data_IF_611253985660
#
_entry.id   IF_611253985660
#
_cell.length_a   1.000
_cell.length_b   1.000
_cell.length_c   1.000
_cell.angle_alpha   90.00
_cell.angle_beta   90.00
_cell.angle_gamma   90.00
#
_symmetry.space_group_name_H-M   'P 1'
#
loop_
_entity.id
_entity.type
_entity.pdbx_description
1 polymer ?
#
# COMPACT_ATOMS: atom_id res chain seq x y z
N UNK A 1 -12.66 -12.68 -10.09
CA UNK A 1 -13.32 -12.00 -8.93
C UNK A 1 -12.54 -10.14 -9.59
N UNK A 2 -13.56 -9.26 -9.75
CA UNK A 2 -12.69 -8.26 -10.49
C UNK A 2 -12.06 -7.52 -8.80
N UNK A 3 -10.62 -7.56 -9.83
CA UNK A 3 -10.18 -6.21 -8.92
C UNK A 3 -10.37 -4.79 -8.81
N UNK A 4 -11.38 -4.75 -8.89
CA UNK A 4 -12.04 -3.18 -9.23
C UNK A 4 -11.60 -2.41 -8.05
N UNK A 5 -10.88 -1.66 -8.41
CA UNK A 5 -11.03 0.17 -8.01
C UNK A 5 -10.08 0.29 -6.22
N UNK A 6 -9.72 -0.54 -5.94
CA UNK A 6 -8.99 -0.02 -4.38
C UNK A 6 -8.21 1.29 -4.57
N UNK A 7 -7.21 1.00 -5.21
CA UNK A 7 -6.61 2.54 -5.79
C UNK A 7 -6.79 2.92 -6.78
N UNK A 8 -7.34 3.22 -7.56
CA UNK A 8 -8.77 4.17 -8.44
C UNK A 8 -9.43 4.84 -7.55
N UNK A 9 -9.99 4.05 -7.01
CA UNK A 9 -10.95 4.81 -5.90
C UNK A 9 -10.18 6.12 -4.99
N UNK A 10 -8.96 5.33 -4.10
CA UNK A 10 -8.19 6.01 -3.67
C UNK A 10 -7.50 7.01 -3.76
N UNK A 11 -7.22 7.42 -5.23
CA UNK A 11 -6.75 7.92 -6.64
C UNK A 11 -7.73 9.06 -6.74
N UNK A 12 -9.13 8.64 -6.86
CA UNK A 12 -10.23 9.79 -7.36
C UNK A 12 -10.52 10.43 -6.32
N UNK A 13 -10.55 9.91 -4.77
CA UNK A 13 -10.85 11.12 -3.89
C UNK A 13 -9.87 11.77 -3.49
N UNK A 14 -8.61 11.66 -3.10
CA UNK A 14 -6.88 12.25 -3.44
C UNK A 14 -7.53 13.24 -4.29
N UNK A 15 -8.02 13.31 -5.54
CA UNK A 15 -8.06 14.36 -6.78
C UNK A 15 -9.42 15.12 -6.64
N UNK A 16 -10.49 14.95 -5.47
CA UNK A 16 -12.02 14.99 -5.34
C UNK A 16 -11.40 16.91 -4.74
N UNK A 17 -10.43 17.11 -4.21
CA UNK A 17 -10.21 18.13 -4.25
C UNK A 17 -9.64 19.64 -4.97
N UNK A 18 -9.68 19.16 -6.58
CA UNK A 18 -9.33 20.11 -7.52
C UNK A 18 -9.98 19.51 -8.56
N UNK A 19 -11.30 20.87 -8.77
CA UNK A 19 -12.05 20.51 -10.14
C UNK A 19 -11.07 20.97 -11.37
N UNK A 20 -10.98 20.15 -12.76
CA UNK A 20 -10.19 20.16 -13.67
C UNK A 20 -8.62 19.61 -13.40
N UNK A 21 -8.79 18.36 -14.18
CA UNK A 21 -7.88 17.53 -14.57
C UNK A 21 -8.52 16.49 -15.55
N UNK A 22 -8.54 16.59 -16.75
CA UNK A 22 -9.40 15.38 -17.33
C UNK A 22 -8.62 13.91 -17.02
N UNK A 23 -10.04 13.20 -17.09
CA UNK A 23 -9.53 11.84 -16.48
C UNK A 23 -8.60 10.97 -17.48
N UNK A 24 -7.67 11.37 -18.04
CA UNK A 24 -6.70 10.27 -19.04
C UNK A 24 -6.63 9.09 -18.50
N UNK A 25 -7.29 8.43 -18.77
CA UNK A 25 -7.50 6.81 -18.11
C UNK A 25 -6.30 5.91 -19.24
N UNK A 26 -4.98 6.77 -18.97
CA UNK A 26 -4.00 6.19 -19.61
C UNK A 26 -3.37 5.52 -18.88
N UNK A 27 -3.47 3.72 -18.46
CA UNK A 27 -2.89 2.53 -17.71
C UNK A 27 -3.01 3.10 -16.92
N UNK A 28 -3.29 2.15 -15.73
CA UNK A 28 -3.22 2.22 -14.56
C UNK A 28 -2.25 1.74 -13.53
N UNK A 29 -1.40 3.40 -12.98
CA UNK A 29 -0.41 3.53 -12.69
C UNK A 29 -0.44 2.91 -11.49
N UNK A 30 0.09 1.55 -11.02
CA UNK A 30 0.84 1.40 -9.88
C UNK A 30 1.37 1.82 -8.98
N UNK A 31 1.53 3.36 -9.00
CA UNK A 31 2.14 4.13 -7.80
C UNK A 31 1.65 5.66 -8.62
N UNK A 32 1.41 6.46 -7.22
CA UNK A 32 1.18 7.25 -7.16
C UNK A 32 1.69 8.55 -6.43
N UNK A 33 2.26 9.38 -6.99
CA UNK A 33 3.50 10.21 -5.47
C UNK A 33 3.44 11.66 -5.58
N UNK A 34 3.07 12.29 -4.77
CA UNK A 34 2.83 13.48 -4.41
C UNK A 34 3.89 13.72 -3.52
N UNK A 35 4.08 15.48 -3.21
CA UNK A 35 5.01 16.18 -2.09
C UNK A 35 4.52 15.25 -0.58
N UNK A 36 3.41 14.85 -0.83
CA UNK A 36 3.14 14.82 0.87
C UNK A 36 2.71 13.12 1.09
N UNK A 37 2.32 12.50 -0.26
CA UNK A 37 1.75 11.40 0.11
C UNK A 37 2.64 10.29 -0.94
N UNK A 38 2.57 9.42 -0.50
CA UNK A 38 3.22 8.41 -1.73
C UNK A 38 2.18 6.64 -1.74
N UNK A 39 1.44 6.78 -2.41
CA UNK A 39 0.98 5.52 -2.79
C UNK A 39 1.27 4.11 -3.83
N UNK A 40 1.16 3.24 -3.65
CA UNK A 40 1.76 2.01 -4.41
C UNK A 40 0.97 1.02 -4.02
N UNK A 41 0.76 0.36 -5.26
CA UNK A 41 0.02 -0.91 -5.48
C UNK A 41 0.42 -1.94 -6.09
N UNK A 42 0.47 -3.49 -5.83
CA UNK A 42 0.88 -4.36 -6.17
C UNK A 42 2.26 -4.07 -6.68
N UNK A 43 3.45 -3.82 -5.95
CA UNK A 43 4.79 -3.47 -6.17
C UNK A 43 5.30 -3.83 -5.57
N UNK A 44 6.63 -4.50 -6.20
CA UNK A 44 7.76 -4.87 -5.43
C UNK A 44 8.55 -3.77 -4.34
N UNK A 45 8.93 -4.33 -3.15
CA UNK A 45 9.77 -2.93 -2.30
C UNK A 45 10.99 -3.38 -2.84
N UNK A 46 11.91 -2.36 -2.53
CA UNK A 46 13.73 -2.48 -2.83
C UNK A 46 13.99 -2.45 -1.40
N UNK A 47 14.64 -3.81 -1.36
CA UNK A 47 15.01 -4.09 -0.07
C UNK A 47 16.65 -4.66 -0.23
N UNK A 48 17.66 -4.53 0.65
CA UNK A 48 18.83 -5.11 0.39
C UNK A 48 19.04 -6.63 0.72
N UNK A 49 17.96 -7.38 1.43
CA UNK A 49 17.62 -7.98 1.90
C UNK A 49 16.78 -8.94 1.15
N UNK A 50 17.23 -10.30 0.42
CA UNK A 50 15.99 -11.08 -0.27
C UNK A 50 14.98 -11.67 0.79
N UNK A 51 13.58 -10.89 0.54
CA UNK A 51 12.48 -11.48 1.37
C UNK A 51 11.52 -12.19 0.66
N UNK A 52 11.15 -13.43 0.88
CA UNK A 52 9.74 -14.21 0.47
C UNK A 52 8.54 -13.10 -0.30
N UNK A 53 7.82 -12.37 0.44
CA UNK A 53 6.59 -11.67 0.59
C UNK A 53 7.01 -10.24 0.40
N UNK A 54 7.77 -10.04 -0.63
CA UNK A 54 7.83 -8.49 -0.79
C UNK A 54 6.96 -7.73 -1.65
N UNK A 55 5.68 -7.96 -2.01
CA UNK A 55 4.67 -7.11 -2.72
C UNK A 55 3.57 -7.53 -1.81
N UNK A 56 3.55 -6.21 -1.30
CA UNK A 56 2.02 -6.18 -0.52
C UNK A 56 0.86 -5.66 -1.73
N UNK A 57 -0.31 -6.05 -1.14
CA UNK A 57 -1.49 -5.42 -2.12
C UNK A 57 -1.40 -3.86 -2.47
N UNK A 58 -1.01 -2.89 -1.36
CA UNK A 58 -1.00 -1.70 -1.01
C UNK A 58 -0.22 -1.08 -0.33
N UNK A 59 0.91 -0.18 -0.48
CA UNK A 59 1.67 0.52 0.35
C UNK A 59 1.00 2.24 0.48
N UNK A 60 1.40 2.91 1.54
CA UNK A 60 0.46 4.47 1.72
C UNK A 60 1.65 4.78 2.29
N UNK A 61 2.50 5.46 1.93
CA UNK A 61 3.69 6.73 3.14
C UNK A 61 3.09 7.77 2.51
N UNK A 62 2.34 8.19 4.27
CA UNK A 62 2.17 9.45 4.51
C UNK A 62 3.42 10.68 4.95
N UNK A 63 4.14 10.82 4.54
CA UNK A 63 5.19 12.27 4.41
C UNK A 63 5.30 13.18 5.32
N UNK A 64 4.41 13.62 6.02
CA UNK A 64 3.48 14.83 6.86
C UNK A 64 3.74 14.33 8.18
N UNK A 65 3.07 13.25 8.29
CA UNK A 65 2.61 12.12 9.75
C UNK A 65 4.12 11.55 9.81
N UNK A 66 5.12 10.81 8.80
CA UNK A 66 6.19 10.27 8.77
C UNK A 66 5.48 8.52 9.23
N UNK A 67 4.25 8.49 8.91
CA UNK A 67 3.66 7.40 8.61
C UNK A 67 3.72 6.61 7.60
N UNK A 68 3.90 4.78 7.63
CA UNK A 68 4.05 3.99 6.87
C UNK A 68 2.57 3.02 7.07
N UNK A 69 1.73 2.43 6.01
CA UNK A 69 0.89 1.90 6.01
C UNK A 69 1.04 0.95 4.83
N UNK A 70 1.00 -0.65 6.05
CA UNK A 70 1.15 -1.71 4.70
C UNK A 70 -0.42 -2.34 4.71
N UNK A 71 -1.35 -2.54 3.56
CA UNK A 71 -2.77 -3.52 3.37
C UNK A 71 -2.39 -4.62 2.50
N UNK A 72 -3.12 -5.47 3.29
CA UNK A 72 -3.56 -6.75 2.56
C UNK A 72 -4.45 -7.17 3.18
N UNK A 73 -5.25 -7.90 1.61
CA UNK A 73 -6.78 -8.14 1.41
C UNK A 73 -6.55 -9.07 1.26
N UNK A 74 -7.93 -10.25 1.68
CA UNK A 74 -8.30 -11.37 1.57
C UNK A 74 -9.13 -11.82 2.53
N UNK A 75 -9.78 -12.41 1.57
CA UNK A 75 -11.14 -12.71 1.93
C UNK A 75 -10.70 -14.66 2.69
N UNK A 76 -11.68 -14.40 3.97
CA UNK A 76 -11.61 -15.60 4.56
C UNK A 76 -12.85 -16.40 5.38
N UNK A 77 -12.89 -17.31 5.66
CA UNK A 77 -14.29 -17.80 6.77
C UNK A 77 -13.84 -17.35 7.96
N UNK A 78 -14.93 -16.65 8.91
CA UNK A 78 -15.31 -16.47 10.27
C UNK A 78 -14.10 -17.39 10.72
N UNK A 79 -14.41 -18.51 10.86
CA UNK A 79 -13.92 -19.08 11.62
C UNK A 79 -12.01 -19.25 12.15
N UNK A 80 -11.77 -18.85 10.80
CA UNK A 80 -10.22 -18.52 10.84
C UNK A 80 -9.50 -17.54 11.01
N UNK A 81 -10.46 -16.50 11.50
CA UNK A 81 -10.28 -14.94 10.79
C UNK A 81 -8.95 -14.76 11.82
N UNK A 82 -9.14 -15.11 13.13
CA UNK A 82 -7.37 -14.58 14.42
C UNK A 82 -6.63 -14.97 13.49
N UNK A 83 -6.36 -16.43 13.18
CA UNK A 83 -5.34 -17.09 12.74
C UNK A 83 -4.62 -16.12 11.59
N UNK A 84 -5.89 -15.84 10.56
CA UNK A 84 -5.23 -15.52 8.92
C UNK A 84 -4.55 -14.37 9.13
N UNK A 85 -5.20 -13.15 10.26
CA UNK A 85 -4.66 -11.88 10.84
C UNK A 85 -3.57 -12.05 11.36
N UNK A 86 -3.37 -12.92 12.53
CA UNK A 86 -1.87 -13.20 12.88
C UNK A 86 -0.77 -13.56 11.61
N UNK A 87 -1.16 -14.35 10.64
CA UNK A 87 0.12 -14.67 9.76
C UNK A 87 -0.13 -13.82 9.17
N UNK A 88 -1.28 -12.64 8.50
CA UNK A 88 -0.61 -11.44 7.53
C UNK A 88 -0.05 -10.47 8.53
N UNK A 89 0.13 -10.44 10.03
CA UNK A 89 0.38 -9.13 10.38
C UNK A 89 2.13 -10.06 10.20
N UNK A 90 2.72 -10.67 10.27
CA UNK A 90 3.88 -11.30 10.48
C UNK A 90 4.64 -11.63 9.14
N UNK A 91 3.76 -11.91 8.53
CA UNK A 91 4.43 -11.55 7.17
C UNK A 91 4.94 -10.50 6.60
N UNK A 92 4.31 -9.25 6.79
CA UNK A 92 5.34 -8.04 6.41
C UNK A 92 5.95 -7.48 7.38
N UNK A 93 6.51 -7.85 8.62
CA UNK A 93 7.33 -7.27 9.97
C UNK A 93 8.70 -7.24 9.12
N UNK A 94 8.82 -7.61 8.40
CA UNK A 94 10.52 -7.82 7.63
C UNK A 94 10.55 -6.22 6.56
N UNK A 95 9.68 -6.58 5.98
CA UNK A 95 9.67 -5.38 4.55
C UNK A 95 9.07 -4.16 5.14
N UNK A 96 8.22 -4.13 6.58
CA UNK A 96 7.77 -2.76 7.13
C UNK A 96 9.38 -2.26 8.02
N UNK A 97 9.73 -2.97 8.63
CA UNK A 97 11.09 -2.91 9.33
C UNK A 97 12.07 -2.16 8.39
N UNK A 98 12.15 -2.69 7.18
CA UNK A 98 13.44 -2.02 5.76
C UNK A 98 12.93 -0.87 5.65
N UNK A 99 11.70 -0.50 5.04
CA UNK A 99 10.59 0.79 5.00
C UNK A 99 10.81 1.72 5.98
N UNK A 100 10.61 0.94 7.12
CA UNK A 100 10.88 1.93 8.16
C UNK A 100 12.04 2.80 8.43
N UNK A 101 13.04 2.07 8.13
CA UNK A 101 14.98 2.38 8.08
C UNK A 101 14.93 3.41 6.63
N UNK A 102 14.76 2.94 5.50
CA UNK A 102 14.96 3.88 4.03
C UNK A 102 14.29 5.09 4.61
N UNK A 103 13.11 5.23 4.87
CA UNK A 103 12.05 6.45 5.17
C UNK A 103 12.81 7.08 6.43
N UNK A 104 12.80 6.35 7.43
CA UNK A 104 12.99 7.02 8.53
C UNK A 104 12.00 7.28 9.41
N UNK A 105 10.56 6.56 8.69
CA UNK A 105 9.08 6.82 8.92
C UNK A 105 8.36 5.56 10.33
N UNK A 106 7.65 6.19 10.78
CA UNK A 106 6.58 4.79 11.89
C UNK A 106 5.93 3.99 11.15
N UNK A 107 6.06 2.82 11.04
CA UNK A 107 5.36 1.69 10.34
C UNK A 107 4.05 1.22 11.43
N UNK A 108 3.09 1.45 11.11
CA UNK A 108 1.68 1.30 11.32
C UNK A 108 0.81 -0.01 11.38
#
# INVERSE_FOLDING_TARGET
>A
MKYLNVFTFLCATSTASNRRKSLETTQCNRSYQKKYVEVRADTFVKTDIKIKHNRPDLIVIDKRKKEILIVEVGITSGDNLQQVETEKLRKYDLVGNELSQIYGFKLL
#
